data_IF_317129345530
#
_entry.id   IF_317129345530
#
_cell.length_a   1.000
_cell.length_b   1.000
_cell.length_c   1.000
_cell.angle_alpha   90.00
_cell.angle_beta   90.00
_cell.angle_gamma   90.00
#
_symmetry.space_group_name_H-M   'P 1'
#
loop_
_entity.id
_entity.type
_entity.pdbx_description
1 polymer ?
#
# COMPACT_ATOMS: atom_id res chain seq x y z
N UNK A 1 -27.94 46.83 52.14
CA UNK A 1 -28.18 46.86 50.73
C UNK A 1 -26.61 47.34 50.56
N UNK A 2 -25.58 46.15 50.02
CA UNK A 2 -23.90 46.36 49.79
C UNK A 2 -24.27 46.06 48.24
N UNK A 3 -24.10 47.54 47.63
CA UNK A 3 -23.26 47.49 46.17
C UNK A 3 -22.24 47.37 45.82
N UNK A 4 -21.89 45.77 45.23
CA UNK A 4 -20.62 45.38 44.43
C UNK A 4 -20.65 46.76 43.09
N UNK A 5 -19.06 47.38 43.27
CA UNK A 5 -18.82 47.39 42.58
C UNK A 5 -18.22 46.86 41.30
N UNK A 6 -18.68 46.93 39.77
CA UNK A 6 -18.28 45.61 38.55
C UNK A 6 -16.69 46.09 38.43
N UNK A 7 -15.42 45.83 38.54
CA UNK A 7 -14.65 46.66 38.35
C UNK A 7 -14.47 45.72 36.92
N UNK A 8 -14.45 46.15 35.89
CA UNK A 8 -14.00 45.47 34.30
C UNK A 8 -12.25 45.04 34.64
N UNK A 9 -12.01 43.42 34.63
CA UNK A 9 -10.30 43.64 34.86
C UNK A 9 -9.96 43.60 33.22
N UNK A 10 -9.08 44.26 32.83
CA UNK A 10 -8.22 44.69 31.87
C UNK A 10 -8.21 43.45 30.75
N UNK A 11 -8.27 42.02 31.81
CA UNK A 11 -7.29 40.79 30.89
C UNK A 11 -9.08 40.26 30.66
N UNK A 12 -10.06 40.74 31.24
CA UNK A 12 -11.33 39.78 30.78
C UNK A 12 -11.93 40.60 29.88
N UNK A 13 -11.56 40.88 28.85
CA UNK A 13 -12.46 40.89 27.97
C UNK A 13 -13.19 39.70 27.46
N UNK A 14 -15.08 40.06 27.30
CA UNK A 14 -15.57 39.08 27.73
C UNK A 14 -15.45 37.93 26.41
N UNK A 15 -14.73 36.83 26.75
CA UNK A 15 -14.85 36.04 25.52
C UNK A 15 -15.94 35.97 24.96
N UNK A 16 -16.07 36.45 23.53
CA UNK A 16 -17.15 35.64 22.62
C UNK A 16 -18.04 35.06 22.94
N UNK A 17 -19.15 35.21 23.53
CA UNK A 17 -20.25 34.24 23.34
C UNK A 17 -19.82 32.96 22.37
N UNK A 18 -19.55 33.20 21.15
CA UNK A 18 -18.96 32.84 19.39
C UNK A 18 -17.86 32.41 19.39
N UNK A 19 -16.76 33.00 20.08
CA UNK A 19 -15.08 32.96 19.34
C UNK A 19 -14.81 32.87 20.83
N UNK A 20 -13.57 32.37 20.90
CA UNK A 20 -12.36 32.72 21.95
C UNK A 20 -11.33 33.66 21.16
N UNK A 21 -11.22 34.25 22.26
CA UNK A 21 -10.29 35.71 21.66
C UNK A 21 -8.68 34.82 20.84
N UNK A 22 -8.52 33.83 21.00
CA UNK A 22 -7.73 32.99 20.58
C UNK A 22 -8.02 32.57 18.97
N UNK A 23 -9.30 32.43 18.63
CA UNK A 23 -10.28 31.74 17.21
C UNK A 23 -9.86 33.40 16.33
N UNK A 24 -9.98 34.19 17.12
CA UNK A 24 -9.70 36.20 16.04
C UNK A 24 -7.90 35.93 15.92
N UNK A 25 -6.85 35.14 16.31
CA UNK A 25 -5.44 35.74 15.65
C UNK A 25 -5.50 34.63 14.34
N UNK A 26 -4.90 35.49 13.42
CA UNK A 26 -5.13 35.36 12.24
C UNK A 26 -3.40 34.93 12.07
N UNK A 27 -3.25 33.69 11.81
CA UNK A 27 -2.09 33.18 11.63
C UNK A 27 -1.46 32.71 9.70
N UNK A 28 -0.41 33.68 9.27
CA UNK A 28 -0.57 33.63 7.97
C UNK A 28 -0.31 32.10 7.25
N UNK A 29 -0.80 31.53 6.61
CA UNK A 29 -0.74 30.71 5.79
C UNK A 29 0.57 29.84 4.87
N UNK A 30 1.29 30.93 4.73
CA UNK A 30 2.00 30.87 3.31
C UNK A 30 3.97 31.66 3.48
N UNK A 31 3.71 31.98 4.59
CA UNK A 31 5.37 32.39 5.50
C UNK A 31 5.23 32.32 6.84
N UNK A 32 6.31 32.05 7.53
CA UNK A 32 6.52 32.42 8.96
C UNK A 32 6.23 33.12 9.59
N UNK A 33 5.22 33.30 10.51
CA UNK A 33 4.76 34.65 11.84
C UNK A 33 5.98 35.55 11.79
N UNK A 34 6.09 36.28 11.95
CA UNK A 34 7.04 37.57 12.62
C UNK A 34 7.11 37.18 14.21
N UNK A 35 6.68 37.35 15.43
CA UNK A 35 5.85 36.87 16.14
C UNK A 35 6.11 35.29 16.10
N UNK A 36 5.91 34.72 17.78
CA UNK A 36 5.61 33.73 18.54
C UNK A 36 4.06 33.61 18.35
N UNK A 37 3.14 32.71 17.89
CA UNK A 37 2.00 32.38 18.46
C UNK A 37 1.56 31.44 19.54
N UNK A 38 0.48 31.46 20.39
CA UNK A 38 0.35 30.50 21.42
C UNK A 38 -0.09 28.90 20.75
N UNK A 39 0.64 28.33 21.11
CA UNK A 39 0.88 26.69 21.07
C UNK A 39 -1.06 26.32 20.77
N UNK A 40 -1.84 26.38 21.52
CA UNK A 40 -3.77 27.04 21.73
C UNK A 40 -4.05 26.93 20.29
N UNK A 41 -3.85 28.62 19.81
CA UNK A 41 -4.48 28.94 18.95
C UNK A 41 -3.25 28.31 17.55
N UNK A 42 -2.59 27.42 17.21
CA UNK A 42 -1.77 26.40 16.56
C UNK A 42 -2.28 25.51 16.36
N UNK A 43 -2.55 25.08 17.16
CA UNK A 43 -3.39 23.51 16.92
C UNK A 43 -4.66 23.89 16.86
N UNK A 44 -5.81 24.65 17.22
CA UNK A 44 -6.84 25.05 16.56
C UNK A 44 -6.92 25.00 15.47
N UNK A 45 -6.25 25.95 14.63
CA UNK A 45 -5.90 25.88 13.30
C UNK A 45 -5.85 25.20 12.28
N UNK A 46 -4.64 24.27 13.01
CA UNK A 46 -4.72 22.47 11.95
C UNK A 46 -5.28 22.42 12.31
N UNK A 47 -6.13 21.56 13.56
CA UNK A 47 -7.18 20.44 14.05
C UNK A 47 -8.34 21.20 13.25
N UNK A 48 -8.84 22.34 12.91
CA UNK A 48 -9.98 23.06 12.07
C UNK A 48 -9.84 22.15 10.71
N UNK A 49 -8.68 23.18 10.28
CA UNK A 49 -7.81 22.32 8.51
C UNK A 49 -8.15 20.61 8.76
N UNK A 50 -7.58 20.22 9.38
CA UNK A 50 -7.84 18.47 9.07
C UNK A 50 -9.30 18.17 9.47
N UNK A 51 -10.56 18.95 10.29
CA UNK A 51 -11.65 18.31 10.73
C UNK A 51 -12.29 18.28 8.51
N UNK A 52 -11.81 18.58 8.09
CA UNK A 52 -11.92 19.29 6.28
C UNK A 52 -11.43 17.71 5.85
N UNK A 53 -10.73 16.94 6.06
CA UNK A 53 -10.16 15.65 5.95
C UNK A 53 -11.43 14.66 5.23
N UNK A 54 -11.44 14.03 4.88
CA UNK A 54 -11.92 12.72 4.28
C UNK A 54 -12.27 11.97 5.48
N UNK A 55 -13.61 11.13 5.84
CA UNK A 55 -13.41 10.27 6.73
C UNK A 55 -13.01 8.56 6.52
N UNK A 56 -11.84 8.49 7.08
CA UNK A 56 -10.53 7.31 6.59
C UNK A 56 -11.94 6.04 6.33
N UNK A 57 -12.71 5.89 7.70
CA UNK A 57 -13.76 4.58 7.70
C UNK A 57 -14.34 4.41 6.33
N UNK A 58 -14.77 5.41 5.22
CA UNK A 58 -15.29 5.51 4.23
C UNK A 58 -14.65 5.32 3.11
N UNK A 59 -13.26 5.83 3.54
CA UNK A 59 -12.14 5.53 2.05
C UNK A 59 -11.88 3.46 1.82
N UNK A 60 -12.05 3.83 0.80
CA UNK A 60 -12.38 2.08 0.56
C UNK A 60 -11.19 1.70 -1.09
N UNK A 61 -10.61 2.85 -1.15
CA UNK A 61 -9.85 3.23 -2.24
C UNK A 61 -8.29 2.94 -1.56
N UNK A 62 -7.60 3.45 -0.74
CA UNK A 62 -6.41 2.72 -0.03
C UNK A 62 -6.13 1.57 0.51
N UNK A 63 -4.97 1.43 -0.38
CA UNK A 63 -4.72 -0.08 0.73
C UNK A 63 -4.01 -0.34 2.55
N UNK A 64 -3.52 1.46 2.38
CA UNK A 64 -2.98 1.61 3.80
C UNK A 64 -4.23 1.25 4.93
N UNK A 65 -3.73 0.64 5.78
CA UNK A 65 -4.60 0.70 6.72
C UNK A 65 -4.76 2.03 7.32
N UNK A 66 -5.72 2.08 7.79
CA UNK A 66 -6.63 3.77 8.24
C UNK A 66 -7.37 3.19 9.74
N UNK A 67 -6.76 2.35 10.50
CA UNK A 67 -7.03 2.08 11.98
C UNK A 67 -6.13 1.27 12.55
N UNK A 68 -5.74 1.48 13.78
CA UNK A 68 -4.62 1.44 14.52
C UNK A 68 -5.31 0.91 16.21
N UNK A 69 -4.88 -0.09 17.00
CA UNK A 69 -5.26 0.33 18.43
C UNK A 69 -4.54 0.96 19.63
N UNK A 70 -5.05 1.46 20.67
CA UNK A 70 -4.23 2.67 21.21
C UNK A 70 -3.25 2.40 21.53
N UNK A 71 -2.85 0.83 21.80
CA UNK A 71 -1.38 0.92 22.59
C UNK A 71 -0.49 0.90 21.23
N UNK A 72 -0.50 0.80 19.95
CA UNK A 72 0.57 0.93 19.00
C UNK A 72 0.48 2.65 19.20
N UNK A 73 -0.52 3.11 19.15
CA UNK A 73 -0.56 4.87 19.09
C UNK A 73 0.86 5.55 20.25
N UNK A 74 0.28 4.56 21.69
CA UNK A 74 1.29 4.68 22.87
C UNK A 74 2.53 4.84 22.59
N UNK A 75 3.02 3.67 21.89
CA UNK A 75 4.33 3.05 21.33
C UNK A 75 5.41 3.93 20.67
N UNK A 76 4.36 4.09 19.48
CA UNK A 76 4.91 5.35 18.74
C UNK A 76 5.44 6.49 18.83
N UNK A 77 4.31 7.04 19.90
CA UNK A 77 4.46 8.44 20.37
C UNK A 77 5.54 8.63 21.60
N UNK A 78 6.16 7.15 22.37
CA UNK A 78 7.49 7.79 23.29
C UNK A 78 8.45 6.80 22.26
N UNK A 79 7.93 6.77 20.91
CA UNK A 79 9.10 6.14 20.01
C UNK A 79 9.79 7.12 19.38
N UNK A 80 8.93 8.06 19.23
CA UNK A 80 8.77 9.53 18.26
C UNK A 80 10.46 10.28 18.08
N UNK A 81 11.25 10.18 18.60
CA UNK A 81 12.90 10.28 18.68
C UNK A 81 13.44 9.56 17.96
N UNK A 82 12.94 8.21 17.77
CA UNK A 82 14.15 7.13 17.46
C UNK A 82 14.22 7.14 15.61
N UNK A 83 15.45 7.20 15.93
CA UNK A 83 15.89 7.28 14.05
C UNK A 83 16.70 5.82 14.16
N UNK A 84 16.38 5.58 12.85
CA UNK A 84 16.83 4.25 12.56
C UNK A 84 18.26 3.79 11.97
N UNK A 85 18.94 5.00 11.61
CA UNK A 85 20.39 5.22 11.25
C UNK A 85 21.12 5.11 12.15
N UNK A 86 20.81 5.56 13.67
CA UNK A 86 21.63 5.58 14.51
C UNK A 86 21.49 4.76 15.90
N UNK A 87 22.49 3.45 15.26
CA UNK A 87 21.96 2.07 15.71
C UNK A 87 23.02 2.37 16.97
N UNK A 88 23.96 2.79 17.15
CA UNK A 88 24.58 3.48 18.25
C UNK A 88 23.76 4.09 19.48
N UNK A 89 23.50 5.19 19.07
CA UNK A 89 22.43 5.61 20.27
C UNK A 89 21.21 4.50 20.34
N UNK A 90 20.33 3.89 19.25
CA UNK A 90 19.01 2.93 19.35
C UNK A 90 19.78 1.66 19.07
N UNK A 91 20.50 1.09 19.99
CA UNK A 91 20.98 -0.49 19.89
C UNK A 91 19.41 -1.17 19.53
N UNK A 92 18.16 -1.31 20.68
CA UNK A 92 17.30 -1.90 20.80
C UNK A 92 16.39 -1.62 19.76
N UNK A 93 16.40 -0.41 19.06
CA UNK A 93 14.95 -0.51 17.85
C UNK A 93 15.68 -0.99 16.58
N UNK A 94 17.41 -1.07 16.60
CA UNK A 94 18.27 -1.59 15.67
C UNK A 94 17.71 -3.48 15.98
N UNK A 95 17.84 -4.17 17.15
CA UNK A 95 17.44 -5.06 16.64
C UNK A 95 15.89 -5.32 16.80
N UNK A 96 15.25 -4.90 17.32
CA UNK A 96 13.76 -4.41 17.32
C UNK A 96 13.58 -4.54 15.28
N UNK A 97 14.36 -3.99 14.18
CA UNK A 97 14.27 -4.33 13.30
C UNK A 97 14.41 -5.43 12.69
N UNK A 98 15.79 -5.99 13.10
CA UNK A 98 16.48 -7.19 12.83
C UNK A 98 15.89 -8.41 13.43
N UNK A 99 14.52 -8.17 14.28
CA UNK A 99 13.85 -9.58 14.75
C UNK A 99 12.50 -9.06 14.23
N UNK A 100 12.23 -8.06 13.37
CA UNK A 100 10.99 -8.04 12.18
C UNK A 100 11.48 -8.87 11.00
N UNK A 101 12.68 -8.69 10.56
CA UNK A 101 13.07 -9.18 9.41
C UNK A 101 12.89 -10.55 9.32
N UNK A 102 13.59 -11.24 10.69
CA UNK A 102 13.10 -12.98 10.57
C UNK A 102 12.35 -13.15 10.78
N UNK A 103 11.38 -12.14 11.35
CA UNK A 103 9.89 -13.13 12.05
C UNK A 103 9.33 -13.21 10.03
N UNK A 104 9.46 -11.89 9.75
CA UNK A 104 8.74 -12.11 8.27
C UNK A 104 9.72 -13.04 7.03
N UNK A 105 10.73 -13.34 7.07
CA UNK A 105 11.55 -14.06 6.41
C UNK A 105 11.35 -15.73 6.84
N UNK A 106 11.18 -15.99 8.31
CA UNK A 106 10.19 -17.20 8.50
C UNK A 106 8.74 -17.17 7.89
N UNK A 107 8.52 -16.16 7.91
CA UNK A 107 6.59 -16.28 7.38
C UNK A 107 6.51 -16.45 5.62
N UNK A 108 7.60 -16.44 5.37
CA UNK A 108 8.16 -16.73 3.87
C UNK A 108 8.64 -17.94 3.05
N UNK A 109 8.88 -18.37 4.63
CA UNK A 109 9.61 -19.94 4.32
C UNK A 109 10.84 -19.75 3.69
N UNK A 110 11.58 -18.56 4.42
CA UNK A 110 13.29 -18.39 3.87
C UNK A 110 14.36 -19.51 4.34
N UNK A 111 15.14 -20.24 3.37
CA UNK A 111 15.91 -21.26 3.96
C UNK A 111 16.96 -21.26 5.33
N UNK A 112 16.74 -21.84 6.35
CA UNK A 112 17.80 -21.75 7.49
C UNK A 112 18.88 -21.37 7.44
N UNK A 113 19.94 -22.02 6.31
CA UNK A 113 21.40 -21.85 6.43
C UNK A 113 21.76 -20.94 4.79
N UNK A 114 20.46 -20.12 4.23
CA UNK A 114 20.92 -19.38 3.28
C UNK A 114 21.39 -17.97 3.42
N UNK A 115 21.56 -17.63 4.51
CA UNK A 115 22.51 -16.55 4.59
C UNK A 115 21.15 -15.13 4.22
N UNK A 116 19.85 -15.42 5.08
CA UNK A 116 18.94 -14.96 4.44
C UNK A 116 18.94 -13.09 5.50
N UNK A 117 19.10 -11.92 4.37
CA UNK A 117 19.11 -10.52 4.60
C UNK A 117 18.09 -10.10 4.18
N UNK A 118 17.68 -8.63 5.14
CA UNK A 118 16.62 -7.65 4.81
C UNK A 118 16.64 -6.45 5.62
N UNK A 119 15.81 -5.72 5.55
CA UNK A 119 15.60 -4.66 6.13
C UNK A 119 14.81 -3.68 6.00
N UNK A 120 14.20 -3.13 6.92
CA UNK A 120 13.03 -2.30 6.52
C UNK A 120 13.59 -0.83 5.93
N UNK A 121 12.22 -0.38 5.37
CA UNK A 121 11.84 0.91 4.63
C UNK A 121 10.92 1.60 5.00
N UNK A 122 10.71 2.68 4.08
CA UNK A 122 9.65 3.96 4.48
C UNK A 122 8.03 3.27 3.98
N UNK A 123 8.64 2.13 3.08
CA UNK A 123 7.24 1.71 2.75
C UNK A 123 7.59 0.55 1.42
N UNK A 124 6.67 0.01 0.89
CA UNK A 124 7.34 -0.95 -0.63
C UNK A 124 7.79 0.16 -1.79
N UNK A 125 7.41 0.93 -1.65
CA UNK A 125 7.70 1.55 -2.86
C UNK A 125 9.68 1.77 -3.01
N UNK A 126 10.18 2.34 -1.93
CA UNK A 126 11.78 2.06 -1.38
C UNK A 126 11.74 0.26 -1.45
N UNK A 127 11.30 -0.37 -0.95
CA UNK A 127 11.04 -1.52 -1.06
C UNK A 127 11.55 -2.47 -2.19
N UNK A 128 10.63 -2.03 -3.06
CA UNK A 128 11.07 -2.54 -4.85
C UNK A 128 12.15 -1.84 -5.28
N UNK A 129 12.37 -0.46 -4.94
CA UNK A 129 13.66 0.44 -5.38
C UNK A 129 14.63 -0.48 -5.22
N UNK A 130 14.85 -0.95 -3.88
CA UNK A 130 16.31 -1.39 -3.38
C UNK A 130 16.40 -2.98 -4.13
N UNK A 131 15.28 -3.34 -3.89
CA UNK A 131 15.75 -5.14 -4.45
C UNK A 131 15.47 -4.77 -6.16
N UNK A 132 14.72 -3.85 -6.87
CA UNK A 132 15.35 -3.69 -8.23
C UNK A 132 16.96 -2.93 -8.83
N UNK A 133 17.30 -2.13 -7.62
CA UNK A 133 18.71 -2.11 -7.89
C UNK A 133 19.82 -3.65 -7.95
N UNK A 134 19.05 -3.95 -6.56
CA UNK A 134 20.34 -5.51 -6.44
C UNK A 134 19.87 -6.42 -7.39
N UNK A 135 18.61 -6.56 -8.39
CA UNK A 135 18.65 -7.37 -9.44
C UNK A 135 19.93 -6.99 -10.79
N UNK A 136 19.84 -4.90 -10.73
CA UNK A 136 20.16 -4.49 -11.62
C UNK A 136 22.04 -4.66 -11.51
N UNK A 137 22.57 -4.36 -10.31
CA UNK A 137 23.91 -4.68 -10.01
C UNK A 137 24.55 -6.15 -9.85
N UNK A 138 23.29 -7.30 -9.30
CA UNK A 138 23.79 -8.44 -9.77
C UNK A 138 23.91 -8.48 -11.44
N UNK A 139 22.91 -8.28 -12.60
CA UNK A 139 22.99 -8.78 -13.79
C UNK A 139 24.64 -8.12 -14.25
N UNK A 140 24.36 -6.50 -14.04
CA UNK A 140 25.80 -5.98 -14.18
C UNK A 140 26.69 -6.56 -14.05
N UNK A 141 27.13 -7.11 -12.62
CA UNK A 141 28.28 -7.38 -12.18
C UNK A 141 28.78 -8.36 -12.89
N UNK A 142 27.45 -9.44 -13.40
CA UNK A 142 27.73 -10.83 -14.08
C UNK A 142 27.76 -10.48 -15.53
N UNK A 143 27.36 -9.21 -16.40
CA UNK A 143 27.78 -9.49 -17.71
C UNK A 143 29.39 -8.96 -17.73
N UNK A 144 29.75 -7.72 -17.04
CA UNK A 144 31.22 -7.20 -16.90
C UNK A 144 32.35 -8.31 -16.67
N UNK A 145 32.32 -9.45 -15.53
CA UNK A 145 32.94 -10.38 -15.69
C UNK A 145 32.92 -11.30 -17.08
N UNK A 146 31.52 -11.66 -17.78
CA UNK A 146 32.02 -12.13 -19.09
C UNK A 146 32.08 -11.68 -20.20
N UNK A 147 32.91 -10.19 -20.02
CA UNK A 147 33.03 -8.74 -20.68
C UNK A 147 32.11 -8.16 -21.84
N UNK A 148 30.81 -9.03 -21.45
CA UNK A 148 29.56 -8.43 -22.11
C UNK A 148 29.32 -6.70 -21.58
N UNK A 149 28.68 -6.10 -22.84
CA UNK A 149 28.08 -4.88 -22.30
C UNK A 149 27.19 -4.62 -20.94
N UNK A 150 27.09 -3.68 -20.58
CA UNK A 150 26.01 -3.70 -19.10
C UNK A 150 24.85 -2.28 -19.54
N UNK A 151 24.73 -2.28 -20.89
CA UNK A 151 23.50 -1.05 -21.32
C UNK A 151 22.61 -1.70 -21.80
N UNK A 152 21.43 -1.18 -21.71
CA UNK A 152 19.90 -1.08 -21.77
C UNK A 152 19.25 -2.26 -21.15
N UNK A 153 19.57 -2.56 -19.48
CA UNK A 153 19.12 -3.77 -18.74
C UNK A 153 17.97 -2.80 -19.24
N UNK A 154 16.52 -4.52 -18.66
CA UNK A 154 15.12 -4.29 -19.02
C UNK A 154 14.39 -5.12 -17.63
N UNK A 155 13.67 -4.70 -17.11
CA UNK A 155 12.75 -5.88 -16.40
C UNK A 155 11.35 -6.14 -16.85
N UNK A 156 11.23 -7.31 -16.59
CA UNK A 156 9.15 -7.63 -17.24
C UNK A 156 8.99 -7.97 -16.10
N UNK A 157 7.84 -7.68 -16.05
CA UNK A 157 6.52 -6.92 -15.51
C UNK A 157 5.42 -7.03 -15.81
N UNK A 158 4.16 -7.63 -15.13
CA UNK A 158 2.58 -7.41 -15.89
C UNK A 158 2.16 -6.01 -15.23
N UNK A 159 1.14 -5.67 -14.99
CA UNK A 159 0.63 -4.28 -14.61
C UNK A 159 1.23 -4.26 -13.43
N UNK A 160 2.28 -3.17 -13.26
CA UNK A 160 2.80 -2.40 -11.73
C UNK A 160 2.15 -1.19 -11.28
N UNK A 161 2.39 -1.12 -10.32
CA UNK A 161 2.41 0.07 -9.67
C UNK A 161 3.53 1.12 -10.02
N UNK A 162 3.30 2.57 -9.80
CA UNK A 162 4.04 3.51 -10.65
C UNK A 162 5.14 3.58 -9.74
N UNK A 163 5.98 2.71 -8.43
CA UNK A 163 6.98 2.64 -8.20
C UNK A 163 8.31 2.01 -8.80
N UNK A 164 7.52 1.09 -10.13
CA UNK A 164 8.44 0.10 -11.01
C UNK A 164 8.46 0.80 -12.00
N UNK A 165 7.71 1.84 -12.02
CA UNK A 165 7.75 3.16 -13.72
C UNK A 165 8.93 4.14 -13.18
N UNK A 166 9.07 4.10 -11.79
CA UNK A 166 9.65 5.64 -11.08
C UNK A 166 11.56 4.48 -11.39
N UNK A 167 11.27 3.33 -10.43
CA UNK A 167 12.68 2.68 -10.67
C UNK A 167 13.15 2.56 -12.16
N UNK A 168 12.25 2.19 -12.91
CA UNK A 168 12.69 1.90 -14.05
C UNK A 168 13.43 2.94 -14.93
N UNK A 169 12.70 4.56 -14.69
CA UNK A 169 12.94 5.49 -15.23
C UNK A 169 13.93 6.52 -14.11
N UNK A 170 14.28 5.90 -12.92
CA UNK A 170 15.72 6.69 -12.04
C UNK A 170 16.48 5.92 -12.37
N UNK A 171 16.66 4.96 -12.63
CA UNK A 171 18.19 4.11 -12.76
C UNK A 171 17.94 3.29 -13.98
N UNK A 172 17.51 4.13 -15.34
CA UNK A 172 17.51 3.93 -16.35
C UNK A 172 17.76 2.29 -17.17
N UNK A 173 16.40 1.63 -16.52
CA UNK A 173 16.04 0.27 -17.07
C UNK A 173 14.99 0.62 -18.47
N UNK A 174 15.04 -0.36 -18.76
CA UNK A 174 13.54 -0.53 -19.62
C UNK A 174 12.37 -0.90 -18.92
N UNK A 175 11.49 -0.75 -18.95
CA UNK A 175 10.42 -1.26 -18.33
C UNK A 175 9.40 -2.05 -19.49
N UNK A 176 9.66 -3.29 -19.48
CA UNK A 176 8.94 -3.95 -20.59
C UNK A 176 7.50 -4.73 -19.86
N UNK A 177 6.44 -3.69 -19.50
CA UNK A 177 4.90 -3.98 -19.50
C UNK A 177 4.13 -4.85 -20.32
N UNK A 178 4.13 -6.38 -19.92
CA UNK A 178 3.36 -6.86 -20.78
C UNK A 178 1.79 -6.89 -20.70
N UNK A 179 1.32 -6.81 -21.72
CA UNK A 179 -0.19 -6.39 -21.84
C UNK A 179 -1.11 -7.84 -21.12
N UNK A 180 -2.15 -7.61 -20.38
CA UNK A 180 -2.77 -8.18 -19.47
C UNK A 180 -3.88 -8.91 -21.48
N UNK A 181 -3.62 -10.45 -21.22
CA UNK A 181 -4.37 -10.91 -22.13
C UNK A 181 -5.80 -11.18 -21.89
N UNK A 182 -6.34 -11.36 -22.60
CA UNK A 182 -8.21 -11.79 -22.54
C UNK A 182 -8.25 -13.01 -21.23
N UNK A 183 -9.09 -12.60 -20.52
CA UNK A 183 -9.43 -13.31 -19.32
C UNK A 183 -8.28 -13.67 -18.31
N UNK A 184 -7.21 -12.75 -18.40
CA UNK A 184 -6.26 -12.50 -17.55
C UNK A 184 -6.41 -11.09 -16.56
N UNK A 185 -5.86 -11.45 -15.38
CA UNK A 185 -5.76 -9.78 -14.28
C UNK A 185 -4.07 -9.98 -14.51
N UNK A 186 -2.94 -11.09 -15.06
CA UNK A 186 -2.05 -9.44 -14.48
C UNK A 186 -1.07 -10.58 -15.22
N UNK A 187 0.22 -10.94 -15.36
CA UNK A 187 1.60 -11.36 -15.86
C UNK A 187 1.47 -12.41 -15.66
N UNK A 188 1.39 -13.39 -17.24
CA UNK A 188 1.17 -14.65 -17.29
C UNK A 188 2.40 -15.74 -18.23
N UNK A 189 2.79 -16.86 -17.67
CA UNK A 189 3.89 -17.36 -18.08
C UNK A 189 4.47 -17.11 -19.22
N UNK A 190 3.39 -18.30 -20.02
CA UNK A 190 3.72 -17.87 -21.42
C UNK A 190 3.63 -16.76 -22.38
N UNK A 191 3.61 -15.41 -21.62
CA UNK A 191 4.43 -14.60 -22.46
C UNK A 191 5.65 -14.12 -22.32
N UNK A 192 6.30 -14.87 -21.34
CA UNK A 192 7.87 -14.55 -20.88
C UNK A 192 9.09 -14.83 -22.18
N UNK A 193 8.31 -16.18 -22.56
CA UNK A 193 9.70 -16.58 -23.28
C UNK A 193 10.47 -15.80 -24.60
N UNK A 194 9.05 -14.67 -25.49
CA UNK A 194 9.55 -14.05 -26.69
C UNK A 194 9.99 -12.27 -25.38
N UNK A 195 10.38 -11.85 -24.67
CA UNK A 195 10.49 -10.83 -23.74
C UNK A 195 11.86 -11.17 -23.20
N UNK A 196 11.99 -12.20 -22.66
CA UNK A 196 13.31 -12.59 -21.92
C UNK A 196 14.96 -12.35 -22.64
N UNK A 197 15.43 -11.55 -22.65
CA UNK A 197 16.46 -11.81 -23.27
C UNK A 197 17.92 -11.31 -22.34
N UNK A 198 19.54 -11.35 -22.52
CA UNK A 198 20.45 -11.18 -22.03
C UNK A 198 20.79 -10.12 -21.11
N UNK A 199 20.01 -9.19 -22.03
CA UNK A 199 19.78 -7.50 -20.80
C UNK A 199 18.43 -8.15 -19.80
N UNK A 200 17.65 -8.93 -19.62
CA UNK A 200 17.13 -9.06 -18.68
C UNK A 200 17.48 -9.39 -17.15
N UNK A 201 17.20 -8.23 -16.02
CA UNK A 201 17.75 -8.19 -15.14
C UNK A 201 17.18 -9.03 -13.87
N UNK A 202 15.62 -9.35 -14.09
CA UNK A 202 14.84 -9.97 -13.61
C UNK A 202 13.49 -9.77 -14.39
N UNK A 203 12.53 -10.83 -13.44
CA UNK A 203 10.93 -10.50 -13.28
C UNK A 203 10.19 -10.40 -12.17
N UNK A 204 9.10 -9.17 -12.59
CA UNK A 204 9.06 -8.94 -11.55
C UNK A 204 7.34 -9.80 -11.25
N UNK A 205 7.07 -10.43 -10.60
CA UNK A 205 5.70 -11.23 -10.30
C UNK A 205 4.95 -10.67 -8.75
N UNK A 206 3.54 -10.20 -8.82
CA UNK A 206 2.34 -9.47 -8.01
C UNK A 206 1.68 -10.41 -7.40
N UNK A 207 1.94 -10.12 -6.03
CA UNK A 207 1.26 -11.01 -5.28
C UNK A 207 -0.25 -10.06 -4.55
N UNK A 208 -0.74 -9.43 -5.35
CA UNK A 208 -1.78 -8.55 -5.43
C UNK A 208 -2.11 -7.26 -6.19
N UNK A 209 -2.24 -7.68 -7.66
CA UNK A 209 -2.22 -6.71 -8.56
C UNK A 209 -3.50 -5.14 -7.87
N UNK A 210 -2.12 -4.22 -8.44
CA UNK A 210 -2.91 -3.13 -7.73
C UNK A 210 -4.52 -2.67 -8.32
N UNK A 211 -4.72 -3.48 -9.55
CA UNK A 211 -6.07 -3.11 -10.34
C UNK A 211 -7.27 -3.61 -10.18
N UNK A 212 -6.95 -5.30 -10.26
CA UNK A 212 -8.04 -6.09 -9.83
C UNK A 212 -7.72 -7.08 -8.75
N UNK A 213 -6.57 -6.60 -7.65
CA UNK A 213 -6.43 -7.77 -6.18
C UNK A 213 -6.24 -8.94 -6.70
N UNK A 214 -5.82 -9.53 -7.69
CA UNK A 214 -5.77 -10.80 -7.63
C UNK A 214 -4.27 -11.38 -7.99
N UNK A 215 -3.81 -12.55 -7.51
CA UNK A 215 -2.75 -12.54 -7.07
C UNK A 215 -1.89 -13.30 -8.93
N UNK A 216 -1.03 -12.91 -8.84
CA UNK A 216 0.20 -13.44 -10.24
C UNK A 216 0.73 -14.68 -10.00
N UNK A 217 0.80 -15.61 -10.78
CA UNK A 217 1.05 -17.18 -10.55
C UNK A 217 2.70 -17.18 -10.37
N UNK A 218 3.26 -16.95 -9.10
CA UNK A 218 4.66 -16.84 -9.03
C UNK A 218 5.49 -18.23 -9.56
N UNK A 219 4.98 -19.51 -8.96
CA UNK A 219 5.29 -20.76 -9.10
C UNK A 219 5.32 -21.07 -10.88
N UNK A 220 4.31 -21.18 -11.75
CA UNK A 220 4.40 -21.03 -12.96
C UNK A 220 4.88 -20.05 -13.57
N UNK A 221 5.43 -18.43 -13.00
CA UNK A 221 6.03 -17.56 -13.62
C UNK A 221 7.73 -17.94 -13.56
N UNK A 222 8.16 -18.56 -12.60
CA UNK A 222 9.24 -20.01 -11.93
C UNK A 222 9.87 -20.83 -12.74
N UNK A 223 8.67 -21.64 -13.16
CA UNK A 223 8.82 -22.84 -13.59
C UNK A 223 9.42 -22.31 -15.58
N UNK A 224 8.20 -21.30 -16.06
CA UNK A 224 8.78 -21.03 -17.40
C UNK A 224 9.87 -20.00 -17.51
N UNK A 225 10.76 -19.71 -16.58
CA UNK A 225 11.62 -18.77 -16.56
C UNK A 225 13.05 -19.99 -16.11
N UNK A 226 12.79 -21.39 -15.36
CA UNK A 226 13.75 -22.39 -15.63
C UNK A 226 13.67 -22.86 -16.98
N UNK A 227 12.89 -23.74 -17.55
CA UNK A 227 12.46 -23.87 -18.95
C UNK A 227 13.15 -22.94 -20.04
N UNK A 228 13.24 -21.58 -19.85
CA UNK A 228 13.54 -20.48 -20.76
C UNK A 228 15.36 -20.89 -20.39
N UNK A 229 15.56 -20.87 -18.93
CA UNK A 229 17.21 -21.00 -18.91
C UNK A 229 17.51 -22.29 -19.64
N UNK A 230 17.19 -23.39 -19.71
CA UNK A 230 16.91 -24.94 -19.97
C UNK A 230 17.74 -24.77 -21.59
N UNK A 231 17.13 -23.85 -21.73
CA UNK A 231 16.72 -23.60 -23.49
C UNK A 231 17.88 -23.06 -24.28
N UNK A 232 18.24 -21.97 -23.31
CA UNK A 232 19.22 -20.43 -23.49
C UNK A 232 20.06 -20.29 -22.55
N UNK A 233 20.29 -20.84 -21.10
CA UNK A 233 21.04 -20.39 -20.83
C UNK A 233 20.97 -19.45 -20.37
N UNK A 234 19.82 -18.59 -20.28
CA UNK A 234 19.33 -17.25 -19.28
C UNK A 234 18.83 -17.34 -18.04
N UNK A 235 19.62 -17.13 -17.31
CA UNK A 235 18.86 -17.15 -15.49
C UNK A 235 18.99 -15.60 -15.39
N UNK A 236 17.15 -16.04 -15.57
CA UNK A 236 16.28 -14.68 -14.87
C UNK A 236 15.94 -14.70 -13.30
N UNK A 237 15.76 -13.62 -12.70
CA UNK A 237 15.56 -14.20 -11.11
C UNK A 237 14.08 -13.50 -11.05
N UNK A 238 13.34 -13.91 -10.01
CA UNK A 238 12.10 -13.68 -9.72
C UNK A 238 12.30 -12.62 -8.91
N UNK A 239 11.68 -11.40 -8.95
CA UNK A 239 11.47 -10.40 -7.80
C UNK A 239 9.94 -10.55 -7.42
N UNK A 240 9.57 -11.09 -6.04
CA UNK A 240 7.66 -11.06 -5.84
C UNK A 240 7.74 -9.64 -5.08
N UNK A 241 7.03 -8.42 -5.36
CA UNK A 241 6.12 -7.49 -5.19
C UNK A 241 4.93 -8.07 -4.56
N UNK A 242 5.03 -8.43 -3.03
CA UNK A 242 3.96 -8.81 -2.33
C UNK A 242 3.71 -7.72 -1.48
N UNK A 243 3.65 -6.15 -1.74
CA UNK A 243 3.31 -5.36 -1.21
C UNK A 243 2.31 -5.29 -0.44
N UNK A 244 1.00 -5.97 -0.79
CA UNK A 244 -0.22 -6.35 -0.17
C UNK A 244 -0.36 -7.74 0.07
N UNK A 245 -0.31 -8.52 -0.92
CA UNK A 245 -0.09 -9.80 -0.45
C UNK A 245 0.35 -10.63 0.43
N UNK A 246 1.69 -10.15 0.85
CA UNK A 246 2.92 -10.35 1.90
C UNK A 246 2.33 -10.88 2.86
N UNK A 247 1.44 -10.09 3.86
CA UNK A 247 0.74 -9.92 5.12
C UNK A 247 -0.58 -10.85 4.77
N UNK A 248 -0.87 -11.16 3.89
CA UNK A 248 -2.50 -11.89 3.45
C UNK A 248 -2.27 -13.30 3.27
N UNK A 249 -1.61 -13.77 2.07
CA UNK A 249 -1.31 -14.85 1.81
C UNK A 249 -0.77 -15.95 2.63
N UNK A 250 0.25 -15.80 3.28
CA UNK A 250 0.44 -16.71 4.16
C UNK A 250 -0.17 -16.97 5.86
N UNK A 251 -1.20 -16.26 5.77
CA UNK A 251 -2.25 -16.09 6.81
C UNK A 251 -3.70 -17.21 6.62
N UNK A 252 -4.03 -16.94 5.01
CA UNK A 252 -5.41 -17.54 5.14
C UNK A 252 -5.08 -18.81 3.93
N UNK A 253 -4.12 -18.78 2.88
CA UNK A 253 -3.61 -19.14 1.71
C UNK A 253 -2.09 -20.15 2.11
N UNK A 254 -1.93 -20.70 3.97
CA UNK A 254 -0.92 -21.16 3.70
C UNK A 254 0.17 -22.64 2.51
N UNK A 255 -0.93 -23.11 1.89
CA UNK A 255 -0.24 -24.03 0.71
C UNK A 255 0.18 -23.67 -0.72
N UNK A 256 -0.55 -21.77 -0.57
CA UNK A 256 -0.12 -20.80 -1.80
C UNK A 256 1.18 -21.32 -1.87
N UNK A 257 2.25 -21.96 -2.50
CA UNK A 257 3.51 -21.25 -2.83
C UNK A 257 3.74 -20.47 -4.03
N UNK A 258 4.10 -19.49 -3.52
CA UNK A 258 5.05 -17.59 -4.43
C UNK A 258 5.63 -17.29 -3.38
N UNK A 259 6.27 -17.86 -2.18
CA UNK A 259 7.41 -17.23 -1.62
C UNK A 259 8.69 -18.01 -1.71
N UNK A 260 9.56 -17.72 -1.01
CA UNK A 260 11.41 -18.45 -1.29
C UNK A 260 11.11 -19.85 -0.94
N UNK A 261 9.83 -20.98 -0.95
CA UNK A 261 9.33 -22.19 -1.74
C UNK A 261 9.97 -22.21 -3.06
N UNK A 262 9.79 -21.16 -3.64
CA UNK A 262 10.12 -21.22 -5.21
C UNK A 262 11.28 -20.83 -5.46
N UNK A 263 12.61 -21.73 -5.67
CA UNK A 263 14.30 -21.30 -5.45
C UNK A 263 14.94 -20.22 -6.54
N UNK A 264 13.69 -19.77 -7.05
CA UNK A 264 13.81 -18.59 -8.03
C UNK A 264 13.96 -17.11 -7.98
N UNK A 265 12.78 -17.67 -6.71
CA UNK A 265 12.64 -16.37 -5.74
C UNK A 265 13.82 -15.46 -5.34
N UNK A 266 14.39 -14.39 -5.62
CA UNK A 266 15.52 -13.75 -4.89
C UNK A 266 15.54 -12.56 -3.89
N UNK A 267 14.11 -12.44 -4.13
CA UNK A 267 13.58 -11.34 -3.38
C UNK A 267 12.28 -11.22 -3.00
N UNK A 268 11.63 -10.57 -1.93
CA UNK A 268 10.46 -10.24 -1.80
C UNK A 268 10.26 -9.18 -0.94
N UNK A 269 9.19 -8.28 -1.51
CA UNK A 269 8.85 -6.82 -0.83
C UNK A 269 7.23 -6.79 0.12
N UNK A 270 7.13 -6.15 0.95
CA UNK A 270 6.06 -5.95 1.76
C UNK A 270 5.92 -4.33 1.78
N UNK A 271 4.59 -3.97 2.08
CA UNK A 271 3.93 -2.64 2.98
C UNK A 271 3.77 -3.19 4.42
N UNK A 272 4.06 -2.54 5.38
CA UNK A 272 4.18 -3.30 7.01
C UNK A 272 2.65 -2.34 7.14
N UNK A 273 2.45 -1.40 6.74
CA UNK A 273 0.97 -0.09 6.73
C UNK A 273 0.17 -0.14 5.67
N UNK A 274 0.36 -1.67 5.20
CA UNK A 274 -1.06 -2.17 4.58
C UNK A 274 -2.07 -3.23 5.21
N UNK A 275 -1.79 -4.44 4.93
CA UNK A 275 -2.26 -5.89 5.64
C UNK A 275 -1.09 -6.00 6.74
N UNK A 276 -0.32 -5.40 6.74
CA UNK A 276 0.51 -5.83 8.14
C UNK A 276 0.17 -4.91 9.22
N UNK A 277 -1.21 -4.10 8.50
CA UNK A 277 -1.51 -3.34 9.80
C UNK A 277 -0.58 -1.91 10.74
N UNK A 278 0.37 -2.13 10.45
CA UNK A 278 0.93 -0.80 11.04
C UNK A 278 0.74 0.78 10.24
N UNK A 279 1.11 1.31 11.30
CA UNK A 279 0.66 2.57 10.87
C UNK A 279 1.84 3.36 9.91
N UNK A 280 0.96 4.19 9.01
CA UNK A 280 2.10 4.80 7.38
C UNK A 280 3.38 4.75 7.61
N UNK A 281 4.34 4.65 6.39
CA UNK A 281 5.61 4.95 6.86
C UNK A 281 6.60 3.60 7.33
N UNK A 282 5.83 2.34 6.76
CA UNK A 282 7.24 1.00 7.06
C UNK A 282 6.65 0.29 6.03
N UNK A 283 7.60 -0.49 5.83
CA UNK A 283 7.87 -1.42 4.65
C UNK A 283 8.88 -2.28 4.76
N UNK A 284 9.02 -3.64 4.12
CA UNK A 284 10.18 -4.49 4.62
C UNK A 284 10.32 -5.02 2.93
N UNK A 285 12.18 -5.47 2.74
CA UNK A 285 12.65 -6.23 1.95
C UNK A 285 13.38 -7.03 2.29
N UNK A 286 13.20 -8.56 1.92
CA UNK A 286 13.63 -9.09 2.22
C UNK A 286 14.49 -10.27 1.15
N UNK A 287 15.93 -11.01 1.07
CA UNK A 287 16.85 -11.21 -0.05
C UNK A 287 16.75 -12.96 0.76
N UNK A 288 16.58 -13.83 -0.47
CA UNK A 288 16.65 -15.42 -0.22
C UNK A 288 18.27 -15.26 0.78
N UNK A 289 19.20 -14.64 0.02
CA UNK A 289 20.80 -15.06 0.63
C UNK A 289 21.38 -13.75 0.20
N UNK A 290 22.40 -13.26 1.17
CA UNK A 290 23.46 -12.20 1.06
C UNK A 290 23.40 -12.16 -0.03
N UNK A 291 24.65 -13.15 -1.23
CA UNK A 291 24.80 -12.99 -2.00
C UNK A 291 24.31 -12.38 -3.37
N UNK A 292 22.64 -12.35 -2.70
CA UNK A 292 22.23 -11.70 -3.75
C UNK A 292 21.86 -9.70 -3.29
N UNK A 293 22.17 -9.82 -2.53
CA UNK A 293 22.77 -8.01 -2.22
C UNK A 293 23.47 -7.58 -2.56
N UNK A 294 24.58 -7.25 -3.87
CA UNK A 294 25.68 -6.88 -3.91
C UNK A 294 26.38 -5.56 -2.73
N UNK A 295 27.48 -6.16 -2.62
CA UNK A 295 28.15 -5.19 -1.53
C UNK A 295 28.65 -3.99 -1.85
N UNK A 296 28.64 -3.28 -3.02
CA UNK A 296 28.49 -2.04 -3.69
C UNK A 296 27.40 -1.63 -3.16
N UNK A 297 26.47 -1.71 -3.13
CA UNK A 297 25.12 -1.09 -2.63
C UNK A 297 25.06 -0.90 -0.88
N UNK A 298 26.24 -1.34 -0.11
CA UNK A 298 26.17 -1.57 1.29
C UNK A 298 26.77 -0.14 1.55
N UNK A 299 26.27 1.29 2.01
CA UNK A 299 27.21 1.98 2.40
C UNK A 299 27.47 1.86 3.59
N UNK A 300 28.70 2.24 4.43
CA UNK A 300 29.21 2.17 5.94
C UNK A 300 29.40 3.51 6.36
N UNK A 301 28.85 3.87 7.46
CA UNK A 301 28.23 4.96 7.99
C UNK A 301 29.20 5.08 9.50
N UNK A 302 30.60 5.82 9.63
CA UNK A 302 31.55 5.92 10.60
C UNK A 302 31.12 7.32 12.04
N UNK A 303 30.74 8.07 11.40
CA UNK A 303 30.52 9.65 11.62
C UNK A 303 29.48 9.68 13.20
N UNK A 304 28.58 8.61 13.06
CA UNK A 304 27.83 8.61 14.47
C UNK A 304 28.02 7.75 15.38
N UNK A 305 29.05 7.14 15.25
CA UNK A 305 29.64 6.10 16.41
C UNK A 305 29.43 4.39 15.47
N UNK A 306 30.52 3.74 16.19
CA UNK A 306 30.38 2.44 15.31
C UNK A 306 30.56 2.42 13.25
N UNK A 307 30.32 0.82 13.34
CA UNK A 307 30.21 0.79 11.80
C UNK A 307 28.78 0.37 11.27
N UNK A 308 27.95 1.47 10.64
CA UNK A 308 26.94 1.22 10.37
C UNK A 308 26.82 0.85 9.08
N UNK A 309 26.40 0.07 8.74
CA UNK A 309 25.84 -0.72 6.89
C UNK A 309 24.58 -0.17 6.65
N UNK A 310 24.30 0.11 6.01
CA UNK A 310 23.11 0.87 5.35
C UNK A 310 22.71 0.46 4.08
N UNK A 311 21.66 0.40 3.39
CA UNK A 311 20.89 0.46 2.47
C UNK A 311 20.27 1.04 1.72
N UNK A 312 19.21 1.69 2.93
CA UNK A 312 18.12 2.52 2.57
C UNK A 312 18.31 3.74 1.53
N UNK A 313 17.56 4.24 0.86
CA UNK A 313 17.85 5.34 -0.22
C UNK A 313 17.56 6.39 0.87
N UNK A 314 16.74 6.72 2.28
CA UNK A 314 16.73 7.72 3.15
C UNK A 314 17.55 7.53 4.33
N UNK A 315 18.23 8.37 4.57
CA UNK A 315 19.19 8.27 5.55
C UNK A 315 18.80 8.58 7.56
N UNK A 316 18.28 9.45 7.87
CA UNK A 316 17.54 9.42 8.73
C UNK A 316 15.91 9.11 8.28
N UNK A 317 15.68 8.14 9.41
CA UNK A 317 13.75 7.60 9.40
C UNK A 317 13.86 7.45 10.85
N UNK A 318 12.08 7.49 10.87
CA UNK A 318 11.77 6.82 11.84
C UNK A 318 11.61 6.06 12.37
N UNK A 319 12.13 5.71 13.51
CA UNK A 319 11.75 3.87 14.16
C UNK A 319 10.60 3.82 14.95
N UNK A 320 9.61 4.68 15.02
CA UNK A 320 8.20 4.41 15.66
C UNK A 320 7.30 3.48 15.01
N UNK A 321 7.56 3.47 13.39
CA UNK A 321 6.66 2.47 12.79
C UNK A 321 7.29 1.43 12.45
N UNK A 322 8.63 1.01 12.69
CA UNK A 322 9.36 -0.53 13.22
C UNK A 322 8.56 -0.98 14.11
N UNK A 323 8.79 -0.24 15.61
CA UNK A 323 9.08 -0.63 17.01
C UNK A 323 7.06 -0.86 16.64
N UNK A 324 5.66 -0.29 16.15
CA UNK A 324 4.51 -0.39 15.86
C UNK A 324 4.40 -2.06 14.84
N UNK A 325 5.07 -1.98 13.62
CA UNK A 325 4.65 -3.42 12.94
C UNK A 325 5.36 -4.53 14.50
N UNK A 326 6.87 -4.71 15.08
CA UNK A 326 7.02 -5.48 15.96
C UNK A 326 5.86 -5.80 17.09
N UNK A 327 5.46 -4.90 17.84
CA UNK A 327 4.11 -4.71 18.39
C UNK A 327 3.26 -5.24 17.78
N UNK A 328 2.65 -5.45 16.58
CA UNK A 328 1.89 -6.01 15.91
C UNK A 328 2.04 -7.64 15.89
N UNK A 329 3.54 -7.78 15.49
CA UNK A 329 3.55 -8.43 15.25
C UNK A 329 3.44 -9.83 16.42
N UNK A 330 3.96 -9.61 17.71
CA UNK A 330 3.96 -9.95 18.69
C UNK A 330 2.75 -10.30 19.50
N UNK A 331 1.44 -9.12 19.07
CA UNK A 331 0.37 -8.90 19.36
C UNK A 331 -0.63 -10.29 19.06
N UNK A 332 -0.66 -10.15 17.74
CA UNK A 332 -1.54 -10.53 16.91
C UNK A 332 -1.03 -11.93 16.89
N UNK A 333 0.47 -12.35 16.51
CA UNK A 333 1.06 -13.73 16.59
C UNK A 333 0.33 -14.27 14.82
N UNK A 334 0.64 -15.47 14.57
CA UNK A 334 -0.14 -16.10 13.48
C UNK A 334 -1.46 -16.21 13.74
N UNK A 335 -2.39 -16.71 14.70
CA UNK A 335 -3.65 -16.73 14.69
C UNK A 335 -4.32 -14.94 14.29
N UNK A 336 -4.03 -14.33 15.07
CA UNK A 336 -4.70 -13.03 14.97
C UNK A 336 -4.73 -12.47 14.03
N UNK A 337 -3.36 -12.85 13.03
CA UNK A 337 -3.45 -11.96 11.66
C UNK A 337 -4.57 -13.02 10.95
N UNK A 338 -4.32 -14.12 11.05
CA UNK A 338 -5.12 -15.26 10.12
C UNK A 338 -6.59 -15.30 10.53
N UNK A 339 -6.96 -14.47 11.80
CA UNK A 339 -8.52 -13.84 12.52
C UNK A 339 -9.08 -12.75 11.09
N UNK A 340 -7.66 -11.73 11.78
CA UNK A 340 -8.14 -10.10 11.06
C UNK A 340 -8.29 -10.56 9.44
N UNK A 341 -7.31 -11.50 8.93
CA UNK A 341 -7.21 -11.63 7.49
C UNK A 341 -8.52 -12.07 7.00
N UNK A 342 -9.25 -12.96 7.62
CA UNK A 342 -10.30 -14.19 7.10
C UNK A 342 -11.53 -13.40 7.69
N UNK A 343 -11.36 -12.34 8.61
CA UNK A 343 -12.53 -11.36 8.75
C UNK A 343 -13.02 -10.65 7.25
N UNK A 344 -11.77 -9.99 7.06
CA UNK A 344 -11.89 -9.34 5.69
C UNK A 344 -12.16 -9.58 4.64
N UNK A 345 -11.85 -10.84 3.97
CA UNK A 345 -11.70 -11.81 3.01
C UNK A 345 -13.77 -12.37 2.93
N UNK A 346 -14.02 -12.87 4.43
CA UNK A 346 -15.66 -12.80 4.74
C UNK A 346 -16.10 -11.97 4.31
N UNK A 347 -15.94 -11.08 5.01
CA UNK A 347 -16.66 -9.50 4.41
C UNK A 347 -16.80 -9.16 2.74
N UNK A 348 -15.44 -9.01 2.38
CA UNK A 348 -15.24 -8.47 0.83
C UNK A 348 -15.99 -9.76 0.04
N UNK A 349 -15.80 -10.81 0.21
CA UNK A 349 -16.97 -12.42 -0.32
C UNK A 349 -18.82 -11.88 -0.10
N UNK A 350 -19.09 -11.69 0.90
CA UNK A 350 -20.08 -10.94 1.27
C UNK A 350 -20.56 -10.03 0.66
N UNK A 351 -19.78 -9.27 0.27
CA UNK A 351 -20.02 -7.78 -0.33
C UNK A 351 -20.03 -7.83 -1.96
N UNK A 352 -19.44 -8.68 -2.51
CA UNK A 352 -19.32 -8.76 -3.43
C UNK A 352 -20.87 -9.64 -4.37
N UNK A 353 -21.09 -10.76 -3.56
CA UNK A 353 -22.87 -11.12 -3.21
C UNK A 353 -23.62 -10.11 -3.80
N UNK A 354 -23.53 -9.14 -2.42
CA UNK A 354 -24.68 -8.06 -2.48
C UNK A 354 -24.27 -7.17 -3.73
N UNK A 355 -23.17 -6.55 -4.31
CA UNK A 355 -22.59 -6.53 -5.44
C UNK A 355 -23.52 -6.66 -6.37
N UNK A 356 -23.05 -7.81 -6.82
CA UNK A 356 -23.77 -8.28 -7.87
C UNK A 356 -24.98 -8.39 -7.62
N UNK A 357 -25.95 -8.78 -7.07
CA UNK A 357 -27.02 -8.77 -6.91
C UNK A 357 -27.86 -7.47 -7.08
N UNK A 358 -27.47 -6.41 -7.13
CA UNK A 358 -28.09 -5.28 -7.66
C UNK A 358 -28.40 -5.10 -9.27
N UNK A 359 -27.79 -5.95 -9.81
CA UNK A 359 -28.28 -6.11 -11.33
C UNK A 359 -27.10 -5.86 -12.44
N UNK A 360 -26.64 -4.25 -12.62
CA UNK A 360 -26.01 -3.70 -13.65
C UNK A 360 -24.27 -3.84 -13.25
N UNK A 361 -24.02 -5.13 -12.64
CA UNK A 361 -21.95 -4.72 -12.29
C UNK A 361 -22.00 -6.52 -13.09
N UNK A 362 -21.32 -6.56 -13.56
CA UNK A 362 -20.21 -7.69 -13.31
C UNK A 362 -18.80 -7.42 -12.55
N UNK A 363 -18.67 -8.95 -12.14
CA UNK A 363 -17.91 -8.92 -11.05
C UNK A 363 -16.23 -9.35 -11.72
N UNK A 364 -15.33 -8.58 -11.78
CA UNK A 364 -13.97 -9.15 -12.31
C UNK A 364 -12.93 -10.00 -11.45
N UNK A 365 -13.23 -9.47 -10.26
CA UNK A 365 -12.63 -10.43 -8.81
C UNK A 365 -13.89 -10.05 -7.66
N UNK A 366 -13.84 -10.82 -7.09
CA UNK A 366 -15.03 -11.12 -6.10
C UNK A 366 -14.65 -11.55 -4.65
N UNK A 367 -13.16 -11.48 -4.40
CA UNK A 367 -12.89 -11.63 -3.17
C UNK A 367 -11.97 -13.42 -2.78
N UNK A 368 -12.26 -13.49 -3.59
CA UNK A 368 -11.91 -15.54 -3.47
C UNK A 368 -10.15 -15.49 -3.97
N UNK A 369 -9.61 -15.98 -3.43
CA UNK A 369 -8.10 -16.78 -3.90
C UNK A 369 -7.10 -15.83 -3.59
N UNK A 370 -7.46 -14.51 -3.59
CA UNK A 370 -6.23 -13.47 -3.33
C UNK A 370 -6.38 -12.24 -2.78
N UNK A 371 -7.01 -10.85 -2.42
CA UNK A 371 -6.63 -10.02 -1.52
C UNK A 371 -8.17 -9.85 -1.14
N UNK A 372 -8.17 -9.60 0.20
CA UNK A 372 -9.70 -8.94 -0.09
C UNK A 372 -10.59 -7.76 -0.10
N UNK A 373 -10.54 -7.79 -1.39
CA UNK A 373 -11.06 -6.80 -2.16
C UNK A 373 -12.23 -7.52 -3.08
N UNK A 374 -12.82 -6.36 -4.19
CA UNK A 374 -13.87 -6.66 -4.86
C UNK A 374 -13.66 -6.14 -6.12
N UNK A 375 -13.78 -6.37 -7.25
CA UNK A 375 -13.75 -5.48 -8.07
C UNK A 375 -14.69 -5.71 -9.29
N UNK A 376 -14.95 -4.57 -10.22
CA UNK A 376 -16.83 -4.78 -11.29
C UNK A 376 -16.65 -3.77 -12.05
N UNK A 377 -17.23 -3.91 -13.09
CA UNK A 377 -17.58 -3.48 -14.10
C UNK A 377 -19.15 -3.22 -14.62
N UNK A 378 -19.52 -2.40 -15.34
CA UNK A 378 -21.21 -2.43 -15.77
C UNK A 378 -20.99 -3.75 -16.65
N UNK A 379 -22.03 -4.10 -16.74
CA UNK A 379 -22.20 -5.59 -17.66
C UNK A 379 -22.76 -5.14 -19.39
N UNK A 380 -22.47 -5.35 -19.74
CA UNK A 380 -22.63 -5.42 -21.53
C UNK A 380 -23.91 -4.81 -21.43
N UNK A 381 -23.95 -3.56 -22.26
CA UNK A 381 -25.16 -3.11 -22.83
C UNK A 381 -25.82 -2.15 -21.98
N UNK A 382 -25.39 -2.30 -20.52
CA UNK A 382 -25.57 -1.13 -19.76
C UNK A 382 -25.32 0.30 -19.65
N UNK A 383 -25.81 1.24 -20.36
CA UNK A 383 -26.01 2.56 -20.60
C UNK A 383 -26.73 3.81 -20.46
N UNK A 384 -27.01 3.21 -19.27
CA UNK A 384 -27.82 4.37 -18.59
C UNK A 384 -27.61 5.42 -17.80
N UNK A 385 -26.08 4.79 -16.78
CA UNK A 385 -25.07 5.60 -16.82
C UNK A 385 -23.75 5.24 -16.49
N UNK A 386 -22.48 5.56 -15.95
CA UNK A 386 -21.05 5.24 -15.98
C UNK A 386 -20.47 4.84 -14.83
N UNK A 387 -19.66 4.77 -14.79
CA UNK A 387 -18.79 4.07 -13.10
C UNK A 387 -18.30 6.22 -12.60
N UNK A 388 -18.35 7.12 -13.15
CA UNK A 388 -17.78 7.98 -12.86
C UNK A 388 -18.84 8.30 -12.58
N UNK A 389 -19.66 8.57 -12.93
CA UNK A 389 -21.08 9.26 -12.16
C UNK A 389 -21.78 8.65 -10.88
N UNK A 390 -21.32 7.10 -11.07
CA UNK A 390 -21.64 6.22 -9.67
C UNK A 390 -20.22 6.69 -8.68
N UNK A 391 -19.26 7.51 -9.00
CA UNK A 391 -18.36 7.48 -7.86
C UNK A 391 -18.52 8.91 -7.56
N UNK A 392 -18.97 9.71 -8.55
CA UNK A 392 -19.26 11.07 -7.79
C UNK A 392 -20.41 11.23 -7.07
N UNK A 393 -21.61 10.12 -7.33
CA UNK A 393 -22.81 10.50 -6.30
C UNK A 393 -22.28 9.30 -4.73
N UNK A 394 -21.76 8.21 -4.57
CA UNK A 394 -21.33 7.85 -3.56
C UNK A 394 -19.87 9.07 -2.69
N UNK A 395 -19.23 9.77 -3.57
CA UNK A 395 -18.50 10.64 -2.82
C UNK A 395 -19.43 11.67 -1.90
N UNK A 396 -20.65 12.12 -2.85
CA UNK A 396 -21.56 13.12 -2.15
C UNK A 396 -22.22 12.45 -0.46
N UNK A 397 -22.03 11.46 -0.78
CA UNK A 397 -22.55 10.11 0.37
C UNK A 397 -20.91 10.47 1.73
N UNK A 398 -19.95 10.54 0.76
CA UNK A 398 -18.66 10.23 1.84
C UNK A 398 -18.20 9.34 1.50
N UNK A 399 -18.19 8.07 0.65
CA UNK A 399 -17.85 6.65 0.12
C UNK A 399 -16.33 7.63 -0.74
N UNK A 400 -15.80 7.47 -0.77
CA UNK A 400 -14.29 7.12 -1.86
C UNK A 400 -13.79 5.71 -2.12
N UNK A 401 -14.66 5.43 -3.22
CA UNK A 401 -14.38 4.42 -4.35
C UNK A 401 -13.75 4.78 -5.76
N UNK A 402 -12.67 4.23 -5.93
CA UNK A 402 -11.68 4.97 -7.05
C UNK A 402 -12.37 4.20 -8.17
N UNK A 403 -12.41 4.50 -9.45
CA UNK A 403 -13.40 4.51 -10.48
C UNK A 403 -12.25 4.55 -11.89
N UNK A 404 -11.81 4.03 -12.39
CA UNK A 404 -10.30 4.28 -13.53
C UNK A 404 -10.40 3.16 -14.75
N UNK A 405 -9.75 3.38 -15.76
CA UNK A 405 -9.65 1.83 -16.83
C UNK A 405 -8.56 1.01 -16.61
N UNK A 406 -9.27 0.19 -16.94
CA UNK A 406 -7.97 -1.33 -16.34
C UNK A 406 -6.65 -0.66 -17.10
N UNK A 407 -5.46 -1.48 -17.47
CA UNK A 407 -3.97 -1.26 -17.81
C UNK A 407 -4.06 -1.43 -19.62
N UNK A 408 -2.79 -0.73 -19.80
CA UNK A 408 -2.58 -0.91 -21.38
C UNK A 408 -3.35 -1.85 -22.14
N UNK A 409 -3.92 -2.00 -23.02
CA UNK A 409 -4.68 -2.47 -23.90
C UNK A 409 -5.89 -3.53 -23.55
N UNK A 410 -6.44 -2.82 -22.49
CA UNK A 410 -7.73 -2.60 -21.94
C UNK A 410 -8.60 -1.72 -21.19
N UNK A 411 -7.77 -0.94 -21.62
CA UNK A 411 -8.58 0.52 -21.42
C UNK A 411 -9.98 0.93 -21.56
N UNK A 412 -10.51 0.26 -22.31
CA UNK A 412 -11.98 0.01 -22.80
C UNK A 412 -13.00 -0.37 -21.53
N UNK A 413 -12.70 -0.97 -20.51
CA UNK A 413 -12.92 -1.20 -19.28
C UNK A 413 -12.46 -0.34 -18.29
N UNK A 414 -13.89 0.42 -17.55
CA UNK A 414 -13.78 0.85 -16.45
C UNK A 414 -14.06 -0.04 -15.60
N UNK A 415 -13.74 -0.10 -14.50
CA UNK A 415 -13.70 -0.72 -13.19
C UNK A 415 -13.73 0.30 -11.40
N UNK A 416 -14.37 -0.38 -10.84
CA UNK A 416 -14.36 0.01 -9.42
C UNK A 416 -13.81 -0.77 -8.66
N UNK A 417 -13.30 -0.51 -7.54
CA UNK A 417 -12.34 -1.49 -6.76
C UNK A 417 -12.87 -0.77 -5.50
N UNK A 418 -12.96 -1.70 -4.63
CA UNK A 418 -13.63 -1.35 -2.99
C UNK A 418 -12.62 -2.58 -2.01
N UNK A 419 -11.96 -2.02 -1.32
CA UNK A 419 -10.83 -2.52 -0.18
C UNK A 419 -11.29 -2.99 0.82
N UNK A 420 -11.30 -4.27 1.62
CA UNK A 420 -11.52 -4.49 2.49
C UNK A 420 -10.34 -4.42 3.42
N UNK A 421 -10.83 -4.00 4.79
CA UNK A 421 -9.17 -3.92 5.43
C UNK A 421 -9.52 -3.93 6.51
N UNK A 422 -8.57 -4.52 7.85
CA UNK A 422 -8.85 -3.98 9.35
C UNK A 422 -9.36 -2.47 9.62
N UNK A 423 -10.18 -3.47 10.33
CA UNK A 423 -11.48 -1.67 10.58
C UNK A 423 -12.29 -1.41 10.06
N UNK A 424 -12.17 -2.44 8.86
CA UNK A 424 -13.65 -1.90 8.02
C UNK A 424 -14.56 -3.18 8.36
N UNK A 425 -15.82 -2.42 9.09
CA UNK A 425 -16.28 -3.66 9.64
C UNK A 425 -17.44 -4.01 8.07
N UNK A 426 -18.57 -5.28 8.75
CA UNK A 426 -19.75 -5.90 7.99
C UNK A 426 -21.02 -4.49 8.29
N UNK A 427 -21.19 -3.86 8.90
CA UNK A 427 -22.38 -3.28 9.32
C UNK A 427 -21.78 -1.75 8.41
N UNK A 428 -20.83 -1.70 8.51
CA UNK A 428 -20.15 -0.62 7.65
C UNK A 428 -20.35 -0.73 5.95
N UNK A 429 -20.09 -1.96 5.75
CA UNK A 429 -20.04 -2.00 4.39
C UNK A 429 -21.89 -2.52 4.15
N UNK A 430 -22.60 -2.43 4.92
CA UNK A 430 -24.33 -2.75 4.80
C UNK A 430 -24.60 -1.65 4.71
N UNK A 431 -24.11 -0.37 5.22
CA UNK A 431 -24.68 0.93 4.82
C UNK A 431 -23.84 1.45 3.28
N UNK A 432 -22.85 1.36 3.14
CA UNK A 432 -21.80 1.25 1.77
C UNK A 432 -23.14 0.36 0.85
N UNK A 433 -23.02 -0.85 0.74
CA UNK A 433 -24.40 -1.57 -0.51
C UNK A 433 -25.27 -0.91 -0.33
N UNK A 434 -26.51 -0.24 1.00
CA UNK A 434 -27.50 0.96 0.25
C UNK A 434 -27.27 2.05 0.20
N UNK A 435 -26.20 2.66 0.25
CA UNK A 435 -25.67 3.83 -0.37
C UNK A 435 -25.67 3.44 -1.88
N UNK A 436 -25.12 2.48 -2.08
CA UNK A 436 -24.78 1.97 -3.80
C UNK A 436 -26.15 2.08 -4.42
N UNK A 437 -26.73 1.25 -3.82
CA UNK A 437 -28.13 0.88 -4.54
C UNK A 437 -29.15 2.11 -5.03
N UNK A 438 -29.29 2.70 -3.47
CA UNK A 438 -29.60 4.19 -3.95
C UNK A 438 -29.19 5.39 -4.89
N UNK A 439 -27.72 4.88 -5.07
CA UNK A 439 -26.96 5.27 -5.92
C UNK A 439 -27.47 5.46 -7.50
N UNK A 440 -27.44 3.90 -7.93
CA UNK A 440 -27.72 3.13 -9.10
C UNK A 440 -29.12 3.33 -9.18
N UNK A 441 -30.24 3.33 -8.34
CA UNK A 441 -31.53 3.67 -8.61
C UNK A 441 -31.71 4.95 -9.02
N UNK A 442 -31.29 5.69 -8.36
CA UNK A 442 -31.26 7.38 -8.97
C UNK A 442 -30.27 7.56 -9.95
N UNK A 443 -29.61 7.34 -10.88
CA UNK A 443 -28.43 7.03 -12.34
C UNK A 443 -29.76 6.47 -13.01
N UNK A 444 -30.94 5.30 -12.39
CA UNK A 444 -31.32 5.07 -13.75
C UNK A 444 -32.77 4.99 -14.04
N UNK A 445 -32.82 6.05 -12.71
CA UNK A 445 -34.56 6.47 -12.77
C UNK A 445 -34.30 7.79 -13.98
N UNK A 446 -35.84 7.99 -14.44
CA UNK A 446 -36.15 9.51 -15.20
C UNK A 446 -35.68 10.53 -14.15
N UNK A 447 -35.38 11.71 -14.80
CA UNK A 447 -35.15 12.80 -13.98
C UNK A 447 -36.92 13.23 -13.57
N UNK A 448 -36.14 14.15 -12.80
CA UNK A 448 -37.96 14.59 -11.71
C UNK A 448 -38.69 15.43 -12.94
N UNK A 449 -39.60 15.68 -13.11
CA UNK A 449 -40.29 16.20 -14.14
C UNK A 449 -40.28 17.22 -13.21
N UNK A 450 -40.46 19.04 -14.03
CA UNK A 450 -40.60 20.15 -14.09
C UNK A 450 -42.24 20.11 -12.89
N UNK A 451 -42.92 19.31 -13.27
CA UNK A 451 -43.95 19.36 -11.94
C UNK A 451 -43.50 19.28 -9.96
N UNK A 452 -42.55 18.12 -10.58
CA UNK A 452 -42.17 17.40 -8.92
C UNK A 452 -40.97 18.72 -8.32
N UNK A 453 -40.77 19.55 -9.26
CA UNK A 453 -39.74 20.44 -8.71
C UNK A 453 -40.84 22.09 -7.66
N UNK A 454 -42.14 21.83 -8.59
CA UNK A 454 -42.95 23.08 -7.84
C UNK A 454 -43.24 22.69 -6.32
N UNK A 455 -42.70 23.50 -5.53
CA UNK A 455 -43.10 23.70 -4.14
C UNK A 455 -42.48 23.43 -2.94
N UNK A 456 -41.83 24.24 -2.00
CA UNK A 456 -41.21 24.35 -1.21
C UNK A 456 -42.72 24.53 -0.34
N UNK A 457 -42.85 23.46 0.33
CA UNK A 457 -43.97 23.47 1.40
C UNK A 457 -43.50 23.56 2.73
N UNK A 458 -43.50 24.75 3.35
CA UNK A 458 -43.26 24.66 4.42
C UNK A 458 -44.08 23.92 5.64
#
# INVERSE_FOLDING_TARGET
>A
MVMHKVVARPDETMADAYASALAEQPLPKWRIPEERSDPRVAYEVIHAELAMDGNASQNLATFCTTWSDPVTHTLMNESLGKNMIDKDEYPQTAEIESRCVHIIADLWHAPDDAGTIGCSTTGSSEAAMLAGLALKWRWRARRQAEGKSTERPNLICGPVQVCWEKFARYFDVELRQLPVLPGATGLRPEQLREHVDENTIGVVAILGVTYTCDYEPVAAIAAELDAIQADTGLDVPVHVDAASGGFVAPFVQPDLVWDFRVDRVASINVSGHKYGMAPLGVGWVVWRSQDLLPEELIFRVNYLGGDMPTFALNFSRPGSQVIAQYYLLLRLGRQGYAQVQQACLDTAQWLADGIAGIGPFQLLYDGKGALPAISYTLRDGEDRFNLYDLSEHLRMRGWQVPTYPLPPDRQETVIQRVLIRHGTSRDTMEIFLEDLRRCVERLTSPPPTAEARQGFHH
#
